data_IF_106973023913
#
_entry.id   IF_106973023913
#
_cell.length_a   1.000
_cell.length_b   1.000
_cell.length_c   1.000
_cell.angle_alpha   90.00
_cell.angle_beta   90.00
_cell.angle_gamma   90.00
#
_symmetry.space_group_name_H-M   'P 1'
#
loop_
_entity.id
_entity.type
_entity.pdbx_description
1 polymer ?
#
# COMPACT_ATOMS: atom_id res chain seq x y z
N UNK A 1 -0.18 13.80 -9.47
CA UNK A 1 0.52 12.96 -10.58
C UNK A 1 1.97 13.03 -10.96
N UNK A 2 2.97 13.16 -9.79
CA UNK A 2 4.33 13.78 -9.77
C UNK A 2 5.60 13.14 -9.13
N UNK A 3 5.00 11.66 -8.71
CA UNK A 3 5.95 11.03 -7.93
C UNK A 3 6.38 9.60 -9.04
N UNK A 4 5.68 9.60 -10.34
CA UNK A 4 5.66 8.69 -11.04
C UNK A 4 7.05 8.46 -11.54
N UNK A 5 8.00 9.32 -11.98
CA UNK A 5 9.25 9.55 -12.93
C UNK A 5 10.30 8.88 -12.17
N UNK A 6 10.49 8.66 -10.89
CA UNK A 6 11.58 8.42 -10.12
C UNK A 6 11.55 6.61 -9.58
N UNK A 7 10.56 6.01 -10.27
CA UNK A 7 10.23 4.60 -9.85
C UNK A 7 10.31 3.57 -10.99
N UNK A 8 10.99 2.38 -11.44
CA UNK A 8 11.11 1.71 -12.37
C UNK A 8 9.71 0.96 -12.86
N UNK A 9 8.98 0.83 -11.40
CA UNK A 9 7.41 0.30 -11.60
C UNK A 9 6.38 0.46 -12.46
N UNK A 10 6.12 2.08 -12.74
CA UNK A 10 5.39 2.25 -14.13
C UNK A 10 5.86 2.08 -15.34
N UNK A 11 7.45 2.14 -15.38
CA UNK A 11 8.04 1.26 -16.55
C UNK A 11 8.22 -0.68 -16.84
N UNK A 12 8.27 -1.08 -15.52
CA UNK A 12 7.78 -2.86 -15.64
C UNK A 12 6.89 -3.26 -15.80
N UNK A 13 5.70 -2.50 -15.56
CA UNK A 13 4.27 -2.48 -16.03
C UNK A 13 3.76 -2.63 -17.14
N UNK A 14 4.74 -2.13 -18.52
CA UNK A 14 4.00 -1.91 -19.55
C UNK A 14 4.10 -3.06 -20.52
N UNK A 15 5.06 -4.43 -20.05
CA UNK A 15 5.00 -5.12 -20.43
C UNK A 15 3.64 -6.41 -20.46
N UNK A 16 2.76 -5.40 -19.21
CA UNK A 16 1.47 -6.65 -18.92
C UNK A 16 0.31 -6.33 -19.65
N UNK A 17 -0.67 -7.10 -19.95
CA UNK A 17 -1.91 -6.60 -20.68
C UNK A 17 -2.85 -5.46 -19.92
N UNK A 18 -3.67 -4.52 -20.59
CA UNK A 18 -4.05 -3.24 -20.07
C UNK A 18 -4.47 -3.78 -18.70
N UNK A 19 -5.29 -4.86 -19.00
CA UNK A 19 -6.40 -5.44 -17.45
C UNK A 19 -5.61 -5.42 -16.51
N UNK A 20 -4.20 -6.57 -16.55
CA UNK A 20 -3.77 -7.01 -15.33
C UNK A 20 -2.65 -5.40 -14.53
N UNK A 21 -2.47 -4.67 -15.72
CA UNK A 21 -1.80 -3.35 -15.45
C UNK A 21 -2.50 -2.58 -14.75
N UNK A 22 -3.73 -2.37 -14.86
CA UNK A 22 -4.49 -1.50 -13.37
C UNK A 22 -4.51 -2.03 -12.39
N UNK A 23 -4.71 -3.61 -12.40
CA UNK A 23 -4.81 -3.91 -11.27
C UNK A 23 -2.96 -3.69 -10.27
N UNK A 24 -2.45 -3.96 -10.94
CA UNK A 24 -0.89 -3.94 -10.52
C UNK A 24 -0.63 -2.36 -10.25
N UNK A 25 -1.24 -1.45 -10.81
CA UNK A 25 -0.92 0.48 -10.56
C UNK A 25 -1.53 0.70 -9.25
N UNK A 26 -3.22 -0.05 -8.95
CA UNK A 26 -3.81 0.09 -8.08
C UNK A 26 -2.74 -0.61 -6.80
N UNK A 27 -2.68 -1.40 -6.76
CA UNK A 27 -1.75 -2.06 -5.27
C UNK A 27 -0.61 -1.10 -5.33
N UNK A 28 0.03 -1.08 -6.15
CA UNK A 28 1.23 0.26 -6.35
C UNK A 28 0.86 0.99 -5.55
N UNK A 29 -0.12 1.96 -6.07
CA UNK A 29 -0.68 3.34 -5.95
C UNK A 29 -0.91 2.98 -3.95
N UNK A 30 -1.45 1.66 -3.34
CA UNK A 30 -1.38 1.50 -2.49
C UNK A 30 -0.15 1.82 -1.53
N UNK A 31 0.87 0.69 -2.02
CA UNK A 31 2.08 0.62 -1.40
C UNK A 31 2.91 1.83 -0.91
N UNK A 32 2.71 2.98 -2.14
CA UNK A 32 3.65 4.01 -2.42
C UNK A 32 2.84 4.82 -1.69
N UNK A 33 1.75 4.97 -0.64
CA UNK A 33 1.02 5.81 0.42
C UNK A 33 1.41 5.34 1.36
N UNK A 34 1.65 3.56 1.68
CA UNK A 34 2.13 3.52 3.11
C UNK A 34 3.69 4.09 3.16
N UNK A 35 4.53 3.67 2.10
CA UNK A 35 5.81 4.13 2.49
C UNK A 35 5.92 5.40 2.44
N UNK A 36 5.19 6.20 1.70
CA UNK A 36 5.18 7.87 1.71
C UNK A 36 5.08 7.99 3.29
N UNK A 37 4.41 7.68 4.07
CA UNK A 37 3.90 8.11 5.21
C UNK A 37 4.75 7.06 6.16
N UNK A 38 5.59 6.41 5.83
CA UNK A 38 6.96 5.94 6.74
C UNK A 38 7.51 6.65 6.88
N UNK A 39 8.06 7.06 5.84
CA UNK A 39 9.23 7.67 5.53
C UNK A 39 9.28 8.96 5.15
N UNK A 40 8.41 10.21 5.14
CA UNK A 40 8.11 11.72 4.63
C UNK A 40 7.25 12.31 5.53
N UNK A 41 5.94 11.60 6.16
CA UNK A 41 5.17 12.73 6.68
C UNK A 41 5.72 12.76 7.65
N UNK A 42 4.33 14.54 8.19
CA UNK A 42 4.97 14.59 8.79
C UNK A 42 3.36 14.61 10.06
N UNK A 43 3.89 14.74 11.34
CA UNK A 43 2.65 14.36 12.27
C UNK A 43 2.70 12.88 12.93
N UNK A 44 1.84 12.65 13.41
CA UNK A 44 1.17 11.09 13.86
C UNK A 44 1.43 10.03 12.56
N UNK A 45 2.17 9.35 12.20
CA UNK A 45 3.07 8.72 11.69
C UNK A 45 1.51 7.27 11.56
N UNK A 46 1.55 6.94 13.05
CA UNK A 46 1.14 5.61 13.25
C UNK A 46 -0.63 5.75 13.20
N UNK A 47 -1.04 7.34 13.46
CA UNK A 47 -2.68 7.60 13.56
C UNK A 47 -2.60 7.43 11.73
N UNK A 48 -2.14 8.07 11.19
CA UNK A 48 -2.28 8.26 9.69
C UNK A 48 -1.89 6.61 9.02
N UNK A 49 -1.30 5.28 9.41
CA UNK A 49 -1.05 4.29 9.10
C UNK A 49 -2.76 3.54 9.59
N UNK A 50 -3.54 4.01 10.75
CA UNK A 50 -4.52 3.37 11.02
C UNK A 50 -5.63 4.23 10.05
N UNK A 51 -5.89 5.37 9.54
CA UNK A 51 -6.74 5.61 8.71
C UNK A 51 -6.73 5.12 7.80
N UNK A 52 -5.49 4.85 6.95
CA UNK A 52 -5.13 4.36 5.84
C UNK A 52 -5.96 2.56 5.94
N UNK A 53 -5.43 1.61 7.14
CA UNK A 53 -5.95 0.50 7.02
C UNK A 53 -7.57 0.77 7.40
N UNK A 54 -8.42 1.93 8.16
CA UNK A 54 -9.57 1.65 7.91
C UNK A 54 -10.33 1.66 6.57
N UNK A 55 -9.69 2.61 5.58
CA UNK A 55 -10.08 3.01 4.23
C UNK A 55 -10.24 1.50 3.84
N UNK A 56 -9.03 0.69 4.14
CA UNK A 56 -8.42 -0.66 3.22
C UNK A 56 -9.91 -1.15 3.47
N UNK A 57 -10.54 -1.47 4.91
CA UNK A 57 -11.46 -2.48 5.34
C UNK A 57 -12.44 -1.47 4.74
N UNK A 58 -12.98 -0.15 4.50
CA UNK A 58 -13.92 0.11 3.56
C UNK A 58 -13.69 -0.29 2.21
N UNK A 59 -13.17 -0.33 1.88
CA UNK A 59 -12.77 -0.89 0.26
C UNK A 59 -13.45 -2.48 0.52
N UNK A 60 -12.72 -3.10 1.24
CA UNK A 60 -13.01 -4.35 1.18
C UNK A 60 -14.88 -4.95 2.00
N UNK A 61 -15.05 -3.90 2.79
CA UNK A 61 -16.67 -3.81 3.04
C UNK A 61 -17.38 -3.96 1.95
N UNK A 62 -16.94 -2.88 0.82
CA UNK A 62 -17.88 -2.59 -0.87
C UNK A 62 -17.85 -0.71 -0.65
N UNK A 63 -17.75 -0.57 0.83
CA UNK A 63 -17.87 1.28 0.49
C UNK A 63 -17.10 2.26 -0.09
N UNK A 64 -17.53 3.22 0.33
CA UNK A 64 -16.68 4.13 -0.47
C UNK A 64 -15.10 5.00 0.64
N UNK A 65 -13.95 4.38 0.14
CA UNK A 65 -13.23 5.11 1.06
C UNK A 65 -12.84 6.66 0.86
N UNK A 66 -12.46 7.34 2.07
CA UNK A 66 -12.57 8.44 2.27
C UNK A 66 -10.88 9.20 1.43
N UNK A 67 -9.68 7.88 1.38
CA UNK A 67 -8.91 8.31 0.48
C UNK A 67 -8.61 8.08 -0.92
N UNK A 68 -8.75 8.94 -1.91
CA UNK A 68 -8.71 9.19 -3.36
C UNK A 68 -7.68 7.82 -3.59
N UNK A 69 -6.40 7.51 -3.55
CA UNK A 69 -5.89 7.17 -4.04
C UNK A 69 -6.06 4.91 -3.78
N UNK A 70 -6.93 5.10 -2.92
CA UNK A 70 -7.78 3.97 -2.24
C UNK A 70 -8.71 3.31 -3.15
N UNK A 71 -9.28 4.65 -3.96
CA UNK A 71 -10.28 4.03 -4.93
C UNK A 71 -10.01 3.32 -6.00
N UNK A 72 -9.13 2.70 -6.80
CA UNK A 72 -9.25 2.35 -7.94
C UNK A 72 -8.52 0.64 -6.89
N UNK A 73 -8.28 0.34 -5.71
CA UNK A 73 -9.00 -0.91 -5.49
C UNK A 73 -9.27 -1.27 -5.29
N UNK A 74 -10.85 -0.49 -5.08
CA UNK A 74 -12.15 -0.89 -5.28
C UNK A 74 -12.78 -2.34 -6.62
N UNK A 75 -12.34 -1.90 -7.74
CA UNK A 75 -12.45 -2.40 -8.68
C UNK A 75 -11.40 -3.81 -8.54
N UNK A 76 -10.17 -3.55 -8.15
CA UNK A 76 -9.47 -4.75 -8.34
C UNK A 76 -9.71 -5.73 -7.19
N UNK A 77 -10.21 -5.43 -5.93
CA UNK A 77 -10.71 -6.45 -4.88
C UNK A 77 -11.50 -6.86 -5.51
N UNK A 78 -12.53 -6.19 -6.04
CA UNK A 78 -13.92 -7.06 -7.10
C UNK A 78 -13.68 -7.86 -8.16
N UNK A 79 -12.32 -7.53 -8.60
CA UNK A 79 -12.40 -8.37 -10.21
C UNK A 79 -11.58 -9.67 -9.63
N UNK A 80 -10.77 -9.75 -8.78
CA UNK A 80 -9.68 -10.50 -8.25
C UNK A 80 -9.72 -11.04 -7.00
N UNK A 81 -10.65 -10.66 -6.71
CA UNK A 81 -10.98 -11.64 -5.29
C UNK A 81 -9.80 -11.30 -4.29
N UNK A 82 -9.02 -10.58 -4.15
CA UNK A 82 -8.15 -10.71 -3.36
C UNK A 82 -8.45 -10.62 -1.80
N UNK A 83 -7.59 -11.24 -1.08
CA UNK A 83 -7.37 -10.59 -0.09
C UNK A 83 -7.29 -9.95 1.15
N UNK A 84 -7.82 -9.43 1.94
CA UNK A 84 -7.26 -8.29 2.76
C UNK A 84 -6.13 -8.56 3.39
N UNK A 85 -5.74 -9.48 4.06
CA UNK A 85 -4.72 -9.66 4.62
C UNK A 85 -3.39 -9.60 4.47
N UNK A 86 -2.69 -9.44 3.24
CA UNK A 86 -1.52 -9.07 2.92
C UNK A 86 -1.41 -7.48 3.08
N UNK A 87 -2.60 -6.94 2.56
CA UNK A 87 -2.49 -5.28 2.58
C UNK A 87 -2.33 -4.97 4.22
N UNK A 88 -3.00 -5.44 5.27
CA UNK A 88 -3.07 -5.13 6.58
C UNK A 88 -1.30 -5.52 7.02
N UNK A 89 -1.05 -6.52 6.41
CA UNK A 89 0.62 -7.23 7.12
C UNK A 89 1.38 -5.96 6.42
N UNK A 90 1.31 -4.92 5.34
CA UNK A 90 1.86 -4.08 4.39
C UNK A 90 2.36 -2.94 5.69
N UNK A 91 0.91 -2.94 5.74
CA UNK A 91 0.45 -1.77 6.84
C UNK A 91 1.69 -1.92 8.28
N UNK A 92 1.22 -3.30 8.59
CA UNK A 92 1.90 -3.56 10.06
C UNK A 92 3.51 -3.48 9.96
N UNK A 93 3.81 -4.01 8.65
CA UNK A 93 5.03 -4.08 8.37
C UNK A 93 5.97 -2.23 8.60
N UNK A 94 4.94 -1.89 8.25
CA UNK A 94 5.23 -0.12 8.23
C UNK A 94 5.90 0.15 9.79
N UNK A 95 4.17 0.08 10.46
CA UNK A 95 4.23 -0.06 11.63
C UNK A 95 5.29 -0.49 12.44
N UNK A 96 5.98 -1.79 12.07
CA UNK A 96 6.97 -2.00 12.89
C UNK A 96 8.59 -1.75 12.52
N UNK A 97 8.43 -1.43 11.09
CA UNK A 97 9.66 -0.29 10.91
C UNK A 97 10.00 0.79 11.33
N UNK A 98 9.01 1.54 11.82
CA UNK A 98 8.78 3.05 13.05
C UNK A 98 9.26 2.72 14.30
N UNK A 99 9.09 1.50 14.67
CA UNK A 99 9.95 1.22 16.23
C UNK A 99 11.26 0.51 16.15
N UNK A 100 11.03 -0.44 14.77
CA UNK A 100 12.87 -1.22 15.10
C UNK A 100 13.90 -0.83 14.15
N UNK A 101 14.19 0.23 14.36
CA UNK A 101 15.39 1.12 13.70
C UNK A 101 16.73 0.15 13.30
N UNK A 102 16.78 -0.98 14.04
CA UNK A 102 18.23 -1.78 14.12
C UNK A 102 17.64 -3.00 14.12
N UNK A 103 18.13 -4.43 13.20
CA UNK A 103 17.86 -5.47 13.59
C UNK A 103 19.20 -6.20 13.91
N UNK A 104 19.21 -6.87 15.40
CA UNK A 104 20.71 -7.15 15.96
C UNK A 104 20.97 -8.54 14.92
N UNK A 105 19.97 -9.61 14.43
CA UNK A 105 20.49 -10.36 13.88
C UNK A 105 19.75 -10.88 12.39
N UNK A 106 20.42 -11.29 11.84
CA UNK A 106 19.77 -11.72 10.56
C UNK A 106 18.36 -12.40 10.52
N UNK A 107 18.14 -13.47 11.55
CA UNK A 107 17.32 -14.24 11.88
C UNK A 107 15.66 -12.91 12.23
N UNK A 108 16.09 -11.98 13.13
CA UNK A 108 15.12 -10.28 13.20
C UNK A 108 14.88 -10.36 11.85
N UNK A 109 15.73 -10.16 10.85
CA UNK A 109 15.36 -9.54 9.69
C UNK A 109 14.29 -10.11 8.52
N UNK A 110 14.37 -11.46 8.83
CA UNK A 110 14.05 -12.90 7.87
C UNK A 110 12.72 -12.70 8.45
N UNK A 111 12.14 -13.12 9.63
CA UNK A 111 11.22 -13.06 10.43
C UNK A 111 10.49 -14.74 10.28
#
# INVERSE_FOLDING_TARGET
MAQAKDENFPVASRVLPPAHRRHLLAVYGFARLVDDIGDEAQGDRLAQLDAVEEDVRRVFAGTEPHLEVLRPLRATVAATGMPVDPLVALIDANRQDQRVRRYATYDELVG
#
